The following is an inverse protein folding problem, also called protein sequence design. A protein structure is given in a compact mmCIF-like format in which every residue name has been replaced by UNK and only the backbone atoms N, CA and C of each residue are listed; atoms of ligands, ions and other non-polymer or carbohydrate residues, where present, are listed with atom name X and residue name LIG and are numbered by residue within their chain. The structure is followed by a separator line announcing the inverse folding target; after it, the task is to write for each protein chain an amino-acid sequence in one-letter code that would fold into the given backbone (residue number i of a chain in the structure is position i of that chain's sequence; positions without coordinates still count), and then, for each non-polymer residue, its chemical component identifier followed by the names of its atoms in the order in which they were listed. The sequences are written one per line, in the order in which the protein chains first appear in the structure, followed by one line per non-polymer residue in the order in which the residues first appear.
data_IF_589538298958
#
_entry.id   IF_589538298958
#
_cell.length_a   1.000
_cell.length_b   1.000
_cell.length_c   1.000
_cell.angle_alpha   90.00
_cell.angle_beta   90.00
_cell.angle_gamma   90.00
#
_symmetry.space_group_name_H-M   'P 1'
#
loop_
_entity.id
_entity.type
_entity.pdbx_description
1 polymer ?
#
# COMPACT_ATOMS: atom_id res chain seq x y z
N UNK A 1 -21.46 -11.69 54.47
CA UNK A 1 -21.33 -12.51 53.11
C UNK A 1 -21.03 -11.57 52.14
N UNK A 2 -22.23 -10.96 51.58
CA UNK A 2 -22.09 -10.06 50.39
C UNK A 2 -21.32 -8.60 50.64
N UNK A 3 -20.80 -7.80 51.61
CA UNK A 3 -20.30 -6.86 52.16
C UNK A 3 -18.11 -7.09 51.87
N UNK A 4 -18.30 -8.87 52.10
CA UNK A 4 -16.72 -9.31 51.98
C UNK A 4 -16.55 -9.48 50.37
N UNK A 5 -17.06 -9.76 49.64
CA UNK A 5 -17.47 -10.07 48.30
C UNK A 5 -17.06 -8.86 47.17
N UNK A 6 -17.69 -7.78 48.07
CA UNK A 6 -18.02 -6.57 47.32
C UNK A 6 -16.50 -5.96 47.73
N UNK A 7 -15.98 -6.06 49.24
CA UNK A 7 -14.34 -5.87 49.18
C UNK A 7 -13.54 -6.10 48.03
N UNK A 8 -13.83 -7.44 48.16
CA UNK A 8 -12.64 -8.33 47.09
C UNK A 8 -12.71 -7.83 45.56
N UNK A 9 -13.75 -7.08 45.03
CA UNK A 9 -13.90 -6.79 44.07
C UNK A 9 -13.03 -5.06 43.60
N UNK A 10 -12.95 -4.23 44.60
CA UNK A 10 -12.32 -2.93 44.35
C UNK A 10 -10.78 -3.00 44.93
N UNK A 11 -10.33 -2.02 43.84
CA UNK A 11 -9.09 -2.37 44.12
C UNK A 11 -8.38 -1.94 45.06
N UNK A 12 -7.17 -2.51 45.74
CA UNK A 12 -6.66 -2.26 47.13
C UNK A 12 -6.22 -0.60 47.23
N UNK A 13 -5.89 0.42 46.07
CA UNK A 13 -5.73 1.35 45.92
C UNK A 13 -6.99 2.50 46.71
N UNK A 14 -8.27 2.20 46.81
CA UNK A 14 -9.13 2.67 47.42
C UNK A 14 -9.20 1.66 48.77
N UNK A 15 -8.64 1.03 49.27
CA UNK A 15 -8.93 0.95 50.75
C UNK A 15 -7.93 1.87 51.50
N UNK A 16 -8.48 2.17 52.89
CA UNK A 16 -7.30 3.12 53.81
C UNK A 16 -6.58 2.58 54.33
N UNK A 17 -5.40 2.80 54.34
CA UNK A 17 -4.06 1.80 55.21
C UNK A 17 -4.27 2.22 56.75
N UNK A 18 -4.71 0.72 57.09
CA UNK A 18 -4.51 0.97 58.58
C UNK A 18 -5.83 0.99 59.59
N UNK A 19 -6.70 0.69 59.45
CA UNK A 19 -7.85 0.82 59.72
C UNK A 19 -8.99 -0.38 59.58
N UNK A 20 -9.43 -0.62 60.56
CA UNK A 20 -10.85 -1.02 60.07
C UNK A 20 -11.79 -0.93 59.02
N UNK A 21 -12.09 -1.12 58.05
CA UNK A 21 -13.24 -0.46 57.26
C UNK A 21 -14.71 -1.22 57.46
N UNK A 22 -15.47 0.10 57.53
CA UNK A 22 -16.69 -0.01 58.00
C UNK A 22 -17.69 -0.95 56.72
N UNK A 23 -18.93 -1.19 57.19
CA UNK A 23 -19.52 -1.60 55.52
C UNK A 23 -20.27 -0.42 54.95
N UNK A 24 -20.09 0.74 55.63
CA UNK A 24 -20.53 2.06 54.75
C UNK A 24 -19.36 2.40 53.62
N UNK A 25 -18.09 2.34 54.78
CA UNK A 25 -16.96 2.94 53.59
C UNK A 25 -16.76 1.62 52.09
N UNK A 26 -16.83 0.47 52.64
CA UNK A 26 -17.38 -0.37 51.81
C UNK A 26 -17.94 0.55 50.33
N UNK A 27 -19.31 0.57 51.04
CA UNK A 27 -20.35 0.84 50.07
C UNK A 27 -20.06 2.46 49.22
N UNK A 28 -18.98 3.40 49.77
CA UNK A 28 -18.60 4.30 49.14
C UNK A 28 -17.83 4.30 48.14
N UNK A 29 -16.63 3.19 48.82
CA UNK A 29 -15.90 2.88 47.87
C UNK A 29 -16.07 2.12 46.09
N UNK A 30 -16.75 1.15 46.81
CA UNK A 30 -18.11 0.68 45.30
C UNK A 30 -18.26 2.01 44.68
N UNK A 31 -18.81 2.82 45.02
CA UNK A 31 -19.39 3.48 44.18
C UNK A 31 -18.82 4.57 43.84
N UNK A 32 -17.16 4.97 44.39
CA UNK A 32 -16.02 5.74 43.30
C UNK A 32 -15.34 4.78 42.94
N UNK A 33 -15.15 3.56 42.60
CA UNK A 33 -14.81 2.79 41.68
C UNK A 33 -15.84 2.56 40.46
N UNK A 34 -17.05 2.19 40.99
CA UNK A 34 -17.97 2.22 39.77
C UNK A 34 -17.95 3.36 39.04
N UNK A 35 -18.29 4.28 39.76
CA UNK A 35 -17.78 5.80 38.88
C UNK A 35 -16.74 5.93 38.01
N UNK A 36 -15.70 5.52 38.30
CA UNK A 36 -14.24 5.77 38.14
C UNK A 36 -14.04 4.58 36.39
N UNK A 37 -14.93 3.39 36.45
CA UNK A 37 -14.98 2.53 35.99
C UNK A 37 -15.74 2.78 34.58
N UNK A 38 -16.90 3.35 35.17
CA UNK A 38 -17.62 4.47 33.84
C UNK A 38 -17.12 5.21 32.96
N UNK A 39 -16.36 6.41 33.74
CA UNK A 39 -15.68 6.82 33.20
C UNK A 39 -14.45 6.44 31.98
N UNK A 40 -13.52 5.39 32.29
CA UNK A 40 -12.86 4.79 31.59
C UNK A 40 -13.01 4.32 30.84
N UNK A 41 -14.61 3.37 30.64
CA UNK A 41 -15.94 2.85 29.76
C UNK A 41 -15.72 4.23 28.51
N UNK A 42 -16.33 5.13 29.26
CA UNK A 42 -16.34 5.99 28.35
C UNK A 42 -15.39 6.66 27.43
N UNK A 43 -14.16 6.80 28.03
CA UNK A 43 -13.29 7.39 27.58
C UNK A 43 -12.51 6.42 26.85
N UNK A 44 -12.49 4.55 26.93
CA UNK A 44 -12.26 3.68 25.75
C UNK A 44 -13.49 3.61 25.06
N UNK A 45 -14.75 3.44 24.94
CA UNK A 45 -15.31 3.64 23.62
C UNK A 45 -15.15 4.89 22.61
N UNK A 46 -14.85 6.15 23.40
CA UNK A 46 -14.01 7.14 22.56
C UNK A 46 -12.66 6.90 22.09
N UNK A 47 -12.08 6.20 22.31
CA UNK A 47 -10.36 5.74 22.01
C UNK A 47 -11.15 5.11 20.73
N UNK A 48 -11.36 4.05 20.95
CA UNK A 48 -12.11 2.96 19.61
C UNK A 48 -12.50 3.50 19.10
N UNK A 49 -13.23 4.48 19.11
CA UNK A 49 -14.07 5.57 17.83
C UNK A 49 -13.00 6.48 17.02
N UNK A 50 -12.08 7.11 17.31
CA UNK A 50 -11.05 7.44 16.75
C UNK A 50 -10.44 6.87 16.18
N UNK A 51 -9.54 5.56 16.61
CA UNK A 51 -9.03 4.33 15.81
C UNK A 51 -9.41 3.83 14.54
N UNK A 52 -11.18 3.46 15.33
CA UNK A 52 -11.58 2.96 14.14
C UNK A 52 -11.57 4.08 12.68
N UNK A 53 -12.08 5.50 13.14
CA UNK A 53 -11.65 6.53 12.18
C UNK A 53 -10.17 6.18 11.48
N UNK A 54 -9.31 6.29 11.94
CA UNK A 54 -8.07 5.90 11.66
C UNK A 54 -7.95 4.93 10.97
N UNK A 55 -7.86 3.81 11.19
CA UNK A 55 -8.08 2.50 10.40
C UNK A 55 -8.59 2.92 8.78
N UNK A 56 -9.90 3.80 8.71
CA UNK A 56 -10.55 3.79 8.06
C UNK A 56 -10.13 4.76 6.68
N UNK A 57 -9.38 5.75 7.34
CA UNK A 57 -8.57 6.91 6.74
C UNK A 57 -7.25 6.36 6.03
N UNK A 58 -6.55 5.10 6.62
CA UNK A 58 -5.42 4.26 6.14
C UNK A 58 -5.81 3.70 5.52
N UNK A 59 -6.68 2.50 5.46
CA UNK A 59 -7.48 1.95 4.14
C UNK A 59 -7.91 2.78 2.77
N UNK A 60 -8.56 3.86 2.95
CA UNK A 60 -8.38 4.73 1.95
C UNK A 60 -7.32 4.88 0.98
N UNK A 61 -6.11 5.80 1.88
CA UNK A 61 -5.04 6.13 1.05
C UNK A 61 -4.49 4.86 0.90
N UNK A 62 -4.00 3.88 1.51
CA UNK A 62 -3.66 2.70 0.91
C UNK A 62 -4.28 2.38 -0.96
N UNK A 63 -5.58 2.31 -0.82
CA UNK A 63 -6.40 2.17 -2.01
C UNK A 63 -6.30 3.08 -2.98
N UNK A 64 -5.77 4.34 -2.57
CA UNK A 64 -5.49 5.45 -3.69
C UNK A 64 -3.98 5.29 -3.95
N UNK A 65 -2.94 4.70 -3.37
CA UNK A 65 -1.58 4.70 -3.79
C UNK A 65 -1.97 3.16 -4.52
N UNK A 66 -3.03 2.23 -4.49
CA UNK A 66 -2.78 1.09 -5.33
C UNK A 66 -3.23 1.48 -6.56
N UNK A 67 -4.55 2.25 -6.38
CA UNK A 67 -5.22 2.96 -7.76
C UNK A 67 -3.94 3.85 -8.64
N UNK A 68 -3.32 4.69 -8.05
CA UNK A 68 -2.03 5.02 -8.65
C UNK A 68 -1.19 4.79 -9.62
N UNK A 69 -0.53 3.41 -8.84
CA UNK A 69 0.49 2.59 -9.13
C UNK A 69 -0.32 1.89 -10.49
N UNK A 70 -1.63 1.14 -10.51
CA UNK A 70 -2.04 0.70 -11.57
C UNK A 70 -2.12 1.94 -12.53
N UNK A 71 -2.79 3.12 -12.31
CA UNK A 71 -2.88 3.90 -13.28
C UNK A 71 -1.57 4.51 -13.88
N UNK A 72 -0.50 4.43 -13.56
CA UNK A 72 0.87 4.81 -13.76
C UNK A 72 1.60 3.89 -14.49
N UNK A 73 1.05 2.48 -14.44
CA UNK A 73 1.82 1.58 -15.68
C UNK A 73 0.73 1.45 -16.62
N UNK A 74 -0.03 2.12 -16.68
CA UNK A 74 -1.36 1.98 -17.82
C UNK A 74 -1.16 3.09 -18.68
N UNK A 75 -0.87 4.56 -17.82
CA UNK A 75 -0.55 5.82 -18.56
C UNK A 75 0.83 5.85 -18.92
N UNK A 76 1.86 5.54 -18.54
CA UNK A 76 3.22 5.07 -19.52
C UNK A 76 2.86 3.68 -20.19
N UNK A 77 1.74 3.51 -20.97
CA UNK A 77 1.42 2.44 -21.67
C UNK A 77 0.47 3.28 -22.31
N UNK A 78 0.04 4.32 -22.04
CA UNK A 78 -1.45 5.09 -23.14
C UNK A 78 -1.14 6.09 -23.53
N UNK A 79 0.15 6.56 -23.88
CA UNK A 79 0.62 7.78 -24.92
C UNK A 79 0.84 7.11 -25.79
N UNK A 80 0.43 7.05 -27.17
CA UNK A 80 0.42 6.80 -28.37
C UNK A 80 1.80 6.85 -28.84
N UNK A 81 2.78 7.69 -28.04
CA UNK A 81 4.09 8.04 -29.01
C UNK A 81 5.21 6.68 -28.09
N UNK A 82 4.84 6.55 -26.70
CA UNK A 82 5.39 5.35 -26.14
C UNK A 82 5.09 4.10 -26.91
N UNK A 83 3.95 4.07 -27.19
CA UNK A 83 3.54 2.69 -28.21
C UNK A 83 4.10 2.54 -29.36
N UNK A 84 4.08 3.57 -30.58
CA UNK A 84 4.69 4.05 -31.39
C UNK A 84 6.62 3.84 -31.05
N UNK A 85 6.70 4.18 -30.03
CA UNK A 85 8.66 4.17 -30.36
C UNK A 85 8.72 2.59 -29.31
N UNK A 86 7.74 1.76 -29.04
CA UNK A 86 7.93 0.43 -28.39
C UNK A 86 7.67 -0.06 -29.50
N UNK A 87 6.74 -0.09 -30.47
CA UNK A 87 6.43 -1.12 -31.38
C UNK A 87 8.23 -0.89 -32.58
N UNK A 88 8.43 0.04 -32.86
CA UNK A 88 9.76 0.92 -34.11
C UNK A 88 10.79 0.28 -33.28
N UNK A 89 10.91 0.09 -32.01
CA UNK A 89 12.20 -0.03 -31.45
C UNK A 89 12.50 -1.89 -31.16
N UNK A 90 11.00 -2.61 -31.41
CA UNK A 90 10.78 -4.04 -30.94
C UNK A 90 11.03 -4.52 -32.74
N UNK A 91 10.72 -3.62 -33.53
CA UNK A 91 11.07 -4.18 -34.95
C UNK A 91 12.34 -3.79 -35.53
N UNK A 92 13.15 -3.00 -35.19
CA UNK A 92 14.40 -2.63 -34.88
C UNK A 92 14.90 -3.95 -34.34
N UNK A 93 14.79 -4.24 -33.18
CA UNK A 93 15.38 -5.51 -32.19
C UNK A 93 15.04 -6.67 -33.31
N UNK A 94 14.16 -6.98 -33.53
CA UNK A 94 13.79 -8.34 -34.42
C UNK A 94 14.35 -8.37 -35.48
N UNK A 95 15.25 -7.38 -36.55
CA UNK A 95 15.53 -6.92 -37.47
C UNK A 95 17.23 -7.56 -37.15
N UNK A 96 17.39 -6.61 -36.53
CA UNK A 96 18.41 -7.20 -35.09
C UNK A 96 18.92 -8.06 -34.87
N UNK A 97 18.27 -8.82 -34.26
CA UNK A 97 17.94 -10.90 -34.09
C UNK A 97 18.35 -11.73 -35.53
N UNK A 98 17.94 -11.46 -36.18
CA UNK A 98 18.12 -11.94 -37.52
C UNK A 98 19.13 -11.87 -38.92
N UNK A 99 20.08 -10.34 -38.40
CA UNK A 99 21.14 -10.21 -39.30
C UNK A 99 22.33 -9.93 -38.70
N UNK A 100 22.32 -10.19 -37.25
CA UNK A 100 23.39 -9.56 -36.46
C UNK A 100 24.31 -11.05 -35.57
N UNK A 101 25.17 -11.58 -35.88
CA UNK A 101 25.67 -12.61 -35.23
C UNK A 101 26.13 -12.54 -33.94
N UNK A 102 25.89 -12.77 -32.88
CA UNK A 102 26.67 -12.30 -31.73
C UNK A 102 26.91 -13.14 -31.05
N UNK A 103 27.37 -14.26 -31.60
CA UNK A 103 28.11 -16.09 -30.96
C UNK A 103 30.12 -15.72 -30.53
N UNK A 104 30.35 -13.97 -31.34
CA UNK A 104 31.55 -14.00 -31.02
C UNK A 104 31.73 -12.12 -31.28
N UNK A 105 32.94 -11.94 -30.63
CA UNK A 105 33.14 -9.93 -30.72
C UNK A 105 33.33 -9.69 -32.43
N UNK A 106 34.77 -10.72 -32.87
CA UNK A 106 35.04 -10.73 -34.21
C UNK A 106 33.20 -10.42 -34.91
N UNK A 107 32.64 -11.94 -34.93
CA UNK A 107 31.13 -11.96 -35.98
C UNK A 107 30.35 -10.73 -35.86
N UNK A 108 30.45 -10.26 -34.41
CA UNK A 108 30.03 -8.62 -34.22
C UNK A 108 29.80 -7.40 -35.14
N UNK A 109 31.33 -7.63 -35.05
CA UNK A 109 31.73 -6.56 -35.91
C UNK A 109 31.81 -6.30 -37.21
N UNK A 110 31.85 -8.01 -37.83
CA UNK A 110 31.60 -8.10 -39.01
C UNK A 110 30.31 -7.86 -39.63
N UNK A 111 28.96 -7.97 -38.74
CA UNK A 111 27.73 -7.90 -39.37
C UNK A 111 27.00 -7.24 -38.49
N UNK A 112 27.26 -6.13 -37.22
CA UNK A 112 26.83 -4.86 -36.92
C UNK A 112 27.09 -3.71 -37.79
N UNK A 113 27.54 -3.22 -39.05
CA UNK A 113 27.88 -2.59 -39.67
C UNK A 113 27.14 -2.90 -40.89
N UNK A 114 27.06 -3.69 -41.47
CA UNK A 114 26.35 -3.89 -42.27
C UNK A 114 24.61 -3.85 -42.23
N UNK A 115 24.53 -4.34 -41.03
CA UNK A 115 22.69 -4.09 -40.59
C UNK A 115 22.69 -3.08 -40.18
N UNK A 116 23.53 -1.69 -39.99
CA UNK A 116 22.96 -0.82 -39.46
C UNK A 116 22.65 0.16 -41.09
N UNK A 117 23.42 0.03 -42.14
CA UNK A 117 23.38 0.17 -43.40
C UNK A 117 22.41 -0.44 -44.42
N UNK A 118 22.07 -1.27 -43.73
CA UNK A 118 20.84 -1.87 -44.87
C UNK A 118 19.72 -1.94 -43.94
N UNK A 119 19.16 -1.15 -42.74
CA UNK A 119 17.72 -1.09 -41.67
C UNK A 119 17.37 0.12 -42.30
N UNK A 120 16.33 -0.63 -43.11
CA UNK A 120 15.53 0.51 -43.64
C UNK A 120 14.42 1.47 -42.41
N UNK A 121 15.23 2.27 -41.74
CA UNK A 121 14.06 3.07 -40.73
C UNK A 121 12.97 3.93 -41.57
N UNK A 122 12.69 4.29 -42.94
CA UNK A 122 11.57 5.16 -43.15
C UNK A 122 10.48 4.07 -43.24
N UNK A 123 10.86 2.84 -43.35
CA UNK A 123 9.81 1.74 -43.49
C UNK A 123 9.60 1.01 -42.23
N UNK A 124 10.60 0.85 -41.34
CA UNK A 124 9.86 0.43 -39.88
C UNK A 124 8.98 1.58 -39.55
N UNK A 125 9.29 2.94 -39.73
CA UNK A 125 8.82 4.23 -38.91
C UNK A 125 7.57 3.86 -39.60
N UNK A 126 6.87 3.68 -41.09
CA UNK A 126 5.80 3.54 -41.60
C UNK A 126 4.75 2.73 -40.81
N UNK A 127 5.73 1.18 -41.24
CA UNK A 127 4.85 0.25 -40.88
C UNK A 127 4.42 0.43 -39.21
N UNK A 128 5.40 1.00 -38.43
CA UNK A 128 4.73 1.35 -36.46
C UNK A 128 3.65 2.44 -37.32
N UNK A 129 3.84 3.76 -37.76
CA UNK A 129 2.55 3.93 -37.77
C UNK A 129 1.57 3.61 -37.97
N UNK A 130 1.60 2.73 -39.21
CA UNK A 130 0.39 2.44 -40.10
C UNK A 130 -0.35 0.89 -38.92
N UNK A 131 0.73 0.65 -38.29
CA UNK A 131 0.12 -0.30 -36.59
C UNK A 131 -0.57 -0.20 -35.92
N UNK A 132 -0.30 1.41 -35.56
CA UNK A 132 -0.76 1.92 -34.13
C UNK A 132 -2.25 2.78 -34.83
N UNK A 133 -1.90 3.32 -35.89
CA UNK A 133 -2.99 4.29 -36.45
C UNK A 133 -3.97 3.45 -37.24
N UNK A 134 -3.96 2.00 -37.14
CA UNK A 134 -5.42 1.40 -37.51
C UNK A 134 -6.66 0.76 -37.05
N UNK A 135 -6.36 1.24 -35.79
CA UNK A 135 -7.87 1.48 -34.67
C UNK A 135 -8.39 2.34 -34.93
#
# INVERSE_FOLDING_TARGET
IGYQELKELIPPSFSPVGCKTTNAAILFQAADYLNQLKKEEENLNETISQLTAQVSALELIAKQYENMAVNSCVSNRSSIQCQVMQTFLDSCFASFRRQVNVSSLQSVIETLLPWVEILDYDKISRDTLNAVYKY
#
